data_IF_327924947284
#
_entry.id   IF_327924947284
#
_cell.length_a   1.000
_cell.length_b   1.000
_cell.length_c   1.000
_cell.angle_alpha   90.00
_cell.angle_beta   90.00
_cell.angle_gamma   90.00
#
_symmetry.space_group_name_H-M   'P 1'
#
loop_
_entity.id
_entity.type
_entity.pdbx_description
1 polymer ?
#
# COMPACT_ATOMS: atom_id res chain seq x y z
N UNK A 1 -28.04 15.08 -2.97
CA UNK A 1 -27.96 14.44 -3.90
C UNK A 1 -27.41 13.23 -3.14
N UNK A 2 -28.29 11.86 -3.16
CA UNK A 2 -28.18 10.63 -2.60
C UNK A 2 -27.03 9.76 -2.05
N UNK A 3 -26.99 9.38 -1.00
CA UNK A 3 -25.72 8.98 -0.33
C UNK A 3 -25.36 8.21 -1.05
N UNK A 4 -26.11 7.26 -1.79
CA UNK A 4 -25.13 6.24 -2.49
C UNK A 4 -24.69 6.95 -4.15
N UNK A 5 -25.04 7.90 -4.29
CA UNK A 5 -24.34 8.65 -5.05
C UNK A 5 -23.30 9.41 -4.96
N UNK A 6 -23.12 9.84 -3.76
CA UNK A 6 -21.38 10.18 -2.81
C UNK A 6 -21.15 9.10 -2.72
N UNK A 7 -21.15 7.79 -2.24
CA UNK A 7 -20.70 6.57 -1.98
C UNK A 7 -19.90 6.39 -3.21
N UNK A 8 -20.92 6.51 -4.58
CA UNK A 8 -19.66 5.81 -5.85
C UNK A 8 -18.70 6.80 -6.00
N UNK A 9 -19.38 8.18 -5.67
CA UNK A 9 -18.21 9.04 -6.34
C UNK A 9 -16.58 9.21 -5.09
N UNK A 10 -16.79 8.89 -4.05
CA UNK A 10 -15.67 8.71 -3.53
C UNK A 10 -15.39 7.97 -3.74
N UNK A 11 -15.65 6.06 -3.63
CA UNK A 11 -15.20 4.94 -4.46
C UNK A 11 -13.97 5.09 -5.50
N UNK A 12 -14.84 5.65 -6.72
CA UNK A 12 -14.66 6.24 -7.91
C UNK A 12 -13.09 6.69 -7.91
N UNK A 13 -13.21 7.86 -7.13
CA UNK A 13 -11.59 8.72 -6.56
C UNK A 13 -10.84 7.58 -6.22
N UNK A 14 -10.82 6.34 -4.74
CA UNK A 14 -9.96 5.85 -3.95
C UNK A 14 -9.69 4.62 -5.01
N UNK A 15 -10.56 4.19 -5.84
CA UNK A 15 -10.17 3.25 -6.87
C UNK A 15 -9.20 3.55 -8.25
N UNK A 16 -9.42 4.79 -8.46
CA UNK A 16 -8.49 5.71 -9.64
C UNK A 16 -7.15 5.33 -8.97
N UNK A 17 -6.86 6.02 -7.45
CA UNK A 17 -5.82 6.08 -6.56
C UNK A 17 -4.96 5.21 -6.45
N UNK A 18 -5.84 4.06 -6.46
CA UNK A 18 -5.23 2.49 -6.14
C UNK A 18 -4.60 1.97 -7.31
N UNK A 19 -5.58 1.97 -8.85
CA UNK A 19 -4.97 2.16 -9.88
C UNK A 19 -3.62 2.42 -10.23
N UNK A 20 -3.65 3.80 -9.57
CA UNK A 20 -2.57 4.30 -9.86
C UNK A 20 -0.82 4.28 -9.46
N UNK A 21 -1.77 3.57 -8.27
CA UNK A 21 -0.28 3.21 -7.23
C UNK A 21 -0.13 2.08 -7.69
N UNK A 22 -0.64 1.15 -8.18
CA UNK A 22 -0.38 -0.58 -8.71
C UNK A 22 0.15 -0.12 -10.02
N UNK A 23 -0.24 0.60 -10.84
CA UNK A 23 0.59 1.06 -11.70
C UNK A 23 1.83 1.75 -11.50
N UNK A 24 2.29 2.46 -10.57
CA UNK A 24 3.55 2.86 -9.98
C UNK A 24 4.29 1.68 -9.67
N UNK A 25 4.06 0.19 -9.16
CA UNK A 25 4.75 -0.54 -8.56
C UNK A 25 4.90 -1.18 -10.24
N UNK A 26 4.21 -1.38 -11.10
CA UNK A 26 4.89 -1.74 -11.94
C UNK A 26 5.35 -1.01 -13.01
N UNK A 27 5.34 0.35 -12.89
CA UNK A 27 6.50 1.42 -13.30
C UNK A 27 8.37 1.08 -12.75
N UNK A 28 8.29 0.58 -11.35
CA UNK A 28 9.03 0.19 -10.59
C UNK A 28 10.35 -0.87 -10.97
N UNK A 29 9.06 -2.01 -11.48
CA UNK A 29 9.81 -3.10 -12.23
C UNK A 29 10.10 -3.26 -13.68
N UNK A 30 9.48 -1.94 -14.70
CA UNK A 30 9.67 -1.68 -15.71
C UNK A 30 11.31 -0.78 -15.75
N UNK A 31 11.72 -0.10 -14.75
CA UNK A 31 12.89 0.38 -14.13
C UNK A 31 14.22 -0.44 -13.89
N UNK A 32 13.86 -1.38 -13.22
CA UNK A 32 14.82 -2.48 -12.40
C UNK A 32 14.96 -3.70 -14.32
N UNK A 33 14.22 -3.72 -14.99
CA UNK A 33 13.91 -4.39 -16.24
C UNK A 33 14.64 -3.55 -17.28
N UNK A 34 14.93 -2.69 -17.06
CA UNK A 34 15.57 -1.69 -18.19
C UNK A 34 16.60 -1.27 -17.73
N UNK A 35 17.42 -1.15 -16.39
CA UNK A 35 18.45 -1.20 -15.77
C UNK A 35 19.63 -2.19 -15.38
N UNK A 36 18.61 -3.61 -15.55
CA UNK A 36 19.02 -4.83 -15.20
C UNK A 36 19.61 -5.47 -16.79
N UNK A 37 18.93 -4.49 -17.97
CA UNK A 37 20.02 -4.87 -19.23
C UNK A 37 21.03 -4.07 -19.37
N UNK A 38 21.04 -2.89 -18.72
CA UNK A 38 22.08 -2.32 -19.21
C UNK A 38 23.51 -2.10 -17.50
N UNK A 39 23.09 -3.06 -17.03
CA UNK A 39 24.35 -3.03 -15.54
C UNK A 39 24.73 -4.14 -15.50
N UNK A 40 25.64 -4.65 -15.38
CA UNK A 40 26.23 -5.98 -15.32
C UNK A 40 26.02 -6.46 -13.49
N UNK A 41 24.89 -7.50 -13.79
CA UNK A 41 25.27 -8.42 -12.41
C UNK A 41 26.14 -7.92 -11.45
N UNK A 42 26.19 -7.84 -9.85
CA UNK A 42 26.80 -8.11 -9.03
C UNK A 42 26.77 -9.38 -8.60
N UNK A 43 26.97 -10.31 -9.00
CA UNK A 43 26.66 -11.91 -8.33
C UNK A 43 27.61 -11.94 -7.07
N UNK A 44 27.28 -12.07 -6.20
CA UNK A 44 28.03 -12.22 -4.70
C UNK A 44 28.87 -13.74 -4.73
N UNK A 45 29.99 -13.31 -4.83
CA UNK A 45 31.55 -14.52 -4.57
C UNK A 45 30.88 -14.89 -3.58
N UNK A 46 30.29 -16.47 -3.51
CA UNK A 46 30.95 -17.35 -2.31
C UNK A 46 32.25 -17.34 -2.20
N UNK A 47 32.10 -17.20 -0.54
CA UNK A 47 32.95 -17.27 0.06
C UNK A 47 33.98 -15.88 0.62
N UNK A 48 33.80 -15.15 -0.14
CA UNK A 48 34.80 -13.70 0.20
C UNK A 48 33.97 -12.52 0.48
N UNK A 49 34.15 -12.51 2.16
CA UNK A 49 33.72 -11.15 2.61
C UNK A 49 34.31 -10.27 3.02
N UNK A 50 33.87 -9.71 1.46
CA UNK A 50 34.34 -7.78 1.36
C UNK A 50 33.82 -7.21 2.50
N UNK A 51 34.61 -6.20 3.24
CA UNK A 51 33.73 -5.24 3.91
C UNK A 51 32.62 -4.74 3.18
N UNK A 52 32.52 -4.50 2.25
CA UNK A 52 31.67 -3.78 1.41
C UNK A 52 29.85 -4.82 1.78
N UNK A 53 30.19 -5.81 1.60
CA UNK A 53 29.21 -6.97 1.51
C UNK A 53 28.54 -7.09 2.59
N UNK A 54 29.65 -7.13 3.73
CA UNK A 54 29.09 -6.91 5.29
C UNK A 54 27.32 -6.20 5.77
N UNK A 55 27.62 -4.82 4.79
CA UNK A 55 27.17 -3.62 4.66
C UNK A 55 25.84 -3.98 4.30
N UNK A 56 25.88 -4.63 3.61
CA UNK A 56 24.52 -4.77 2.33
C UNK A 56 23.58 -5.84 2.85
N UNK A 57 24.59 -6.59 3.46
CA UNK A 57 23.31 -7.89 4.01
C UNK A 57 22.80 -7.66 5.38
N UNK A 58 23.66 -6.58 6.13
CA UNK A 58 22.83 -5.62 7.34
C UNK A 58 21.65 -4.87 6.73
N UNK A 59 21.82 -3.90 5.69
CA UNK A 59 20.84 -2.96 4.99
C UNK A 59 19.61 -4.20 4.38
N UNK A 60 20.11 -4.99 4.07
CA UNK A 60 18.79 -6.44 3.87
C UNK A 60 18.20 -6.82 4.85
N UNK A 61 18.80 -6.79 5.55
CA UNK A 61 18.10 -7.40 7.09
C UNK A 61 16.80 -6.02 7.70
N UNK A 62 17.73 -5.23 8.03
CA UNK A 62 16.74 -4.19 8.07
C UNK A 62 15.53 -4.01 7.41
N UNK A 63 16.02 -3.61 5.47
CA UNK A 63 14.87 -3.69 5.19
C UNK A 63 13.59 -4.68 4.91
N UNK A 64 13.77 -6.01 5.06
CA UNK A 64 13.53 -7.00 5.69
C UNK A 64 12.76 -6.82 6.52
N UNK A 65 13.28 -6.25 7.68
CA UNK A 65 12.23 -6.25 9.05
C UNK A 65 11.83 -5.27 8.66
N UNK A 66 11.92 -3.92 8.51
CA UNK A 66 11.22 -2.45 8.13
C UNK A 66 10.01 -3.38 7.56
N UNK A 67 9.62 -3.96 6.01
CA UNK A 67 9.04 -4.39 5.35
C UNK A 67 7.68 -5.66 6.21
N UNK A 68 8.42 -6.02 7.70
CA UNK A 68 7.83 -6.94 7.94
C UNK A 68 6.85 -6.22 8.88
N UNK A 69 7.51 -4.99 9.56
CA UNK A 69 6.77 -4.09 10.52
C UNK A 69 5.55 -3.37 9.80
N UNK A 70 5.73 -3.62 8.52
CA UNK A 70 4.86 -2.41 7.96
C UNK A 70 3.22 -3.24 8.22
N UNK A 71 3.39 -4.65 8.04
CA UNK A 71 1.91 -5.24 8.28
C UNK A 71 1.41 -4.97 9.63
N UNK A 72 2.12 -4.57 10.49
CA UNK A 72 1.63 -4.47 12.19
C UNK A 72 1.07 -2.69 11.81
N UNK A 73 1.89 -1.48 11.09
CA UNK A 73 1.66 -0.70 11.21
C UNK A 73 0.13 -0.28 10.63
N UNK A 74 0.16 -1.03 9.34
CA UNK A 74 -0.93 -1.21 8.14
C UNK A 74 -2.00 -1.39 9.11
N UNK A 75 -2.49 -1.81 10.60
CA UNK A 75 -3.62 -2.55 11.05
C UNK A 75 -3.30 -1.78 12.06
N UNK A 76 -2.01 -1.47 13.08
CA UNK A 76 -2.16 -0.26 13.45
C UNK A 76 -2.89 1.15 13.35
N UNK A 77 -2.45 1.92 12.26
CA UNK A 77 -2.75 3.02 11.44
C UNK A 77 -4.59 3.15 11.14
N UNK A 78 -5.14 1.92 9.70
CA UNK A 78 -6.55 1.78 10.15
C UNK A 78 -6.97 1.37 11.14
N UNK A 79 -7.24 0.76 12.46
CA UNK A 79 -7.89 0.80 13.69
C UNK A 79 -7.83 2.32 14.31
N UNK A 80 -6.71 3.12 14.07
CA UNK A 80 -6.75 4.23 14.72
C UNK A 80 -7.95 5.39 13.50
N UNK A 81 -7.09 5.13 12.35
CA UNK A 81 -8.27 6.07 11.45
C UNK A 81 -9.65 5.81 11.14
N UNK A 82 -10.01 4.55 11.35
CA UNK A 82 -11.62 4.07 11.23
C UNK A 82 -12.12 4.32 12.60
N UNK A 83 -11.20 4.59 13.59
CA UNK A 83 -12.18 5.04 15.26
C UNK A 83 -13.29 6.19 15.02
N UNK A 84 -14.40 5.74 15.01
CA UNK A 84 -15.86 6.02 14.91
C UNK A 84 -15.61 7.05 16.34
N UNK A 85 -16.43 8.52 16.20
CA UNK A 85 -16.98 9.18 17.07
C UNK A 85 -18.68 8.94 17.19
N UNK A 86 -19.01 9.21 18.21
CA UNK A 86 -20.82 8.84 17.95
C UNK A 86 -21.28 10.04 17.23
N UNK A 87 -20.47 11.53 17.57
CA UNK A 87 -20.95 12.38 16.33
C UNK A 87 -20.80 12.77 14.93
N UNK A 88 -20.72 11.52 14.37
CA UNK A 88 -20.09 10.96 13.04
C UNK A 88 -21.38 11.17 11.69
N UNK A 89 -21.66 12.15 10.96
CA UNK A 89 -22.50 12.16 10.30
C UNK A 89 -21.85 11.31 8.77
N UNK A 90 -22.87 10.95 7.81
CA UNK A 90 -22.65 9.96 6.92
C UNK A 90 -21.30 10.96 5.91
N UNK A 91 -21.43 11.89 5.57
CA UNK A 91 -20.02 12.84 4.88
C UNK A 91 -19.27 12.63 5.79
N UNK A 92 -18.86 12.60 7.18
CA UNK A 92 -17.49 12.17 7.84
C UNK A 92 -17.12 11.21 7.65
N UNK A 93 -17.97 9.97 7.88
CA UNK A 93 -17.74 8.67 7.48
C UNK A 93 -16.87 8.57 6.57
N UNK A 94 -17.68 9.18 5.50
CA UNK A 94 -17.21 8.93 4.16
C UNK A 94 -16.14 9.34 3.27
N UNK A 95 -15.50 10.71 4.13
CA UNK A 95 -14.41 11.43 4.22
C UNK A 95 -13.13 10.42 5.45
N UNK A 96 -13.61 10.39 6.09
CA UNK A 96 -12.88 8.60 6.97
C UNK A 96 -11.93 8.02 6.62
N UNK A 97 -12.90 7.36 5.76
CA UNK A 97 -13.01 5.84 4.77
C UNK A 97 -11.63 6.09 3.48
N UNK A 98 -12.52 7.59 2.58
CA UNK A 98 -11.33 7.76 1.75
C UNK A 98 -9.77 8.00 2.19
N UNK A 99 -9.95 9.34 3.19
CA UNK A 99 -8.67 9.46 4.03
C UNK A 99 -7.95 8.31 4.12
N UNK A 100 -8.27 7.07 5.00
CA UNK A 100 -8.01 5.97 5.70
C UNK A 100 -7.34 5.15 4.47
N UNK A 101 -8.14 4.96 3.28
CA UNK A 101 -7.70 4.43 2.08
C UNK A 101 -6.46 4.78 1.61
N UNK A 102 -6.39 5.92 0.96
CA UNK A 102 -5.49 7.16 0.91
C UNK A 102 -3.88 6.55 1.68
N UNK A 103 -4.04 6.58 2.75
CA UNK A 103 -2.90 5.95 3.68
C UNK A 103 -2.46 4.82 3.40
N UNK A 104 -3.13 4.18 3.91
CA UNK A 104 -3.01 2.38 3.38
C UNK A 104 -2.56 2.46 2.43
N UNK A 105 -2.91 3.04 1.04
CA UNK A 105 -2.68 2.70 -0.19
C UNK A 105 -1.15 2.89 -0.47
N UNK A 106 -0.95 4.36 0.42
CA UNK A 106 0.66 4.95 0.24
C UNK A 106 1.81 3.89 1.17
N UNK A 107 1.12 3.44 2.51
CA UNK A 107 1.85 2.51 2.81
C UNK A 107 2.21 1.44 2.44
N UNK A 108 1.49 1.09 1.25
CA UNK A 108 1.46 -0.64 0.52
C UNK A 108 2.52 -0.11 -0.25
N UNK A 109 3.15 1.01 -0.58
CA UNK A 109 3.88 1.40 -1.83
C UNK A 109 5.55 0.94 -0.93
N UNK A 110 5.80 1.14 0.30
CA UNK A 110 7.18 1.20 0.78
C UNK A 110 8.03 0.22 0.94
N UNK A 111 7.72 -1.11 0.43
CA UNK A 111 8.37 -2.40 0.29
C UNK A 111 8.71 -2.26 -0.74
N UNK A 112 8.40 -1.72 -2.02
CA UNK A 112 8.82 -1.61 -3.28
C UNK A 112 9.71 -0.79 -3.45
N UNK A 113 9.79 0.45 -2.45
CA UNK A 113 10.52 1.35 -2.58
C UNK A 113 12.02 1.20 -2.12
N UNK A 114 11.72 0.47 -0.74
CA UNK A 114 12.93 -0.19 -0.10
C UNK A 114 13.64 -1.14 -0.79
N UNK A 115 12.81 -1.99 -1.94
CA UNK A 115 13.53 -3.04 -2.45
C UNK A 115 14.21 -2.20 -3.69
N UNK A 116 13.34 -1.23 -4.49
CA UNK A 116 14.63 -0.23 -5.76
C UNK A 116 15.40 0.49 -4.72
N UNK A 117 15.63 0.62 -3.70
CA UNK A 117 16.97 1.73 -2.96
C UNK A 117 18.14 -0.13 -2.75
N UNK A 118 17.46 -1.02 -2.17
CA UNK A 118 18.32 -2.28 -2.36
C UNK A 118 18.53 -2.90 -3.99
N UNK A 119 17.91 -2.36 -5.07
CA UNK A 119 18.75 -2.75 -5.76
C UNK A 119 19.17 -1.85 -6.46
N UNK A 120 19.10 -0.58 -6.62
CA UNK A 120 20.21 0.88 -6.99
C UNK A 120 21.57 0.53 -5.90
N UNK A 121 21.87 0.00 -4.42
CA UNK A 121 23.23 0.17 -4.13
C UNK A 121 23.38 -1.13 -3.88
N UNK A 122 23.11 -2.67 -4.07
CA UNK A 122 23.32 -3.52 -3.73
C UNK A 122 23.49 -4.34 -5.64
N UNK A 123 22.83 -3.82 -6.67
CA UNK A 123 22.24 -4.34 -7.87
C UNK A 123 21.91 -6.06 -7.81
N UNK A 124 21.25 -6.33 -6.73
CA UNK A 124 20.92 -7.41 -6.06
C UNK A 124 19.68 -7.75 -6.78
N UNK A 125 19.14 -8.17 -8.24
CA UNK A 125 17.70 -7.97 -8.21
C UNK A 125 16.45 -8.78 -7.32
N UNK A 126 17.04 -10.04 -6.93
CA UNK A 126 15.76 -10.67 -6.16
C UNK A 126 15.43 -10.16 -4.78
N UNK A 127 16.31 -9.43 -4.28
CA UNK A 127 15.95 -8.63 -3.08
C UNK A 127 14.73 -7.61 -3.57
N UNK A 128 14.52 -7.04 -4.70
CA UNK A 128 13.70 -6.10 -4.95
C UNK A 128 12.44 -6.79 -5.79
N UNK A 129 12.54 -7.85 -6.28
CA UNK A 129 11.07 -8.77 -6.29
C UNK A 129 10.49 -8.90 -4.86
N UNK A 130 11.60 -9.58 -4.16
CA UNK A 130 10.76 -10.25 -2.99
C UNK A 130 9.65 -8.86 -2.35
N UNK A 131 10.51 -7.93 -1.94
CA UNK A 131 10.16 -7.02 -1.77
C UNK A 131 8.59 -5.76 -2.29
N UNK A 132 8.94 -6.30 -3.93
CA UNK A 132 7.71 -5.90 -4.81
C UNK A 132 6.41 -6.47 -4.53
N UNK A 133 6.75 -8.00 -4.10
CA UNK A 133 5.62 -8.58 -4.34
C UNK A 133 5.01 -8.88 -3.02
N UNK A 134 5.43 -8.65 -1.68
CA UNK A 134 4.82 -8.05 -0.59
C UNK A 134 4.46 -6.86 -0.55
N UNK A 135 4.82 -5.49 -1.42
CA UNK A 135 4.21 -4.50 -1.63
C UNK A 135 2.82 -4.77 -2.11
N UNK A 136 2.74 -5.52 -3.88
CA UNK A 136 1.54 -5.71 -4.72
C UNK A 136 0.60 -7.01 -3.54
N UNK A 137 1.16 -7.65 -2.77
CA UNK A 137 0.49 -8.52 -1.87
C UNK A 137 -0.69 -7.75 -0.90
N UNK A 138 0.11 -6.60 -0.29
CA UNK A 138 -0.40 -5.88 0.59
C UNK A 138 -1.14 -4.90 0.06
N UNK A 139 -0.63 -4.25 -1.69
CA UNK A 139 -1.81 -3.21 -1.92
C UNK A 139 -3.37 -4.52 -2.47
N UNK A 140 -2.99 -6.19 -2.63
CA UNK A 140 -3.99 -6.36 -3.50
C UNK A 140 -5.20 -6.92 -1.97
N UNK A 141 -4.72 -6.80 -1.21
CA UNK A 141 -5.18 -7.11 0.41
C UNK A 141 -6.14 -6.08 0.48
N UNK A 142 -5.44 -4.96 1.17
CA UNK A 142 -5.94 -3.33 1.54
C UNK A 142 -6.60 -2.83 0.20
N UNK A 143 -7.03 -3.19 -0.97
CA UNK A 143 -7.32 -2.47 -2.31
C UNK A 143 -8.79 -2.16 -1.52
N UNK A 144 -9.19 -1.14 -2.32
CA UNK A 144 -10.35 -0.71 -2.36
C UNK A 144 -11.54 -1.41 -2.93
N UNK A 145 -12.36 -2.08 -1.83
CA UNK A 145 -13.78 -2.81 -1.92
C UNK A 145 -14.59 -2.25 -1.82
N UNK A 146 -15.90 -2.11 -2.64
CA UNK A 146 -17.43 -1.18 -2.96
C UNK A 146 -18.24 -1.87 -1.45
N UNK A 147 -18.31 -3.31 -1.55
CA UNK A 147 -18.96 -4.13 -0.80
C UNK A 147 -18.17 -3.88 0.52
N UNK A 148 -17.42 -3.79 0.90
CA UNK A 148 -17.08 -3.27 2.44
C UNK A 148 -17.24 -1.80 3.23
N UNK A 149 -16.73 -1.08 1.88
CA UNK A 149 -17.31 0.06 1.70
C UNK A 149 -18.78 0.41 2.74
N UNK A 150 -19.74 -0.29 1.53
CA UNK A 150 -21.06 0.33 1.76
C UNK A 150 -21.52 -0.52 3.51
N UNK A 151 -20.76 -1.60 3.71
CA UNK A 151 -21.08 -2.35 5.10
C UNK A 151 -20.91 -1.98 5.77
N UNK A 152 -19.77 -1.48 5.88
CA UNK A 152 -19.17 -0.30 6.79
C UNK A 152 -20.25 0.79 7.44
N UNK A 153 -20.29 1.74 6.81
CA UNK A 153 -20.95 2.92 6.58
C UNK A 153 -22.38 2.34 6.81
N UNK A 154 -23.03 1.31 6.40
CA UNK A 154 -24.34 1.02 7.07
C UNK A 154 -24.46 0.81 8.99
N UNK A 155 -23.44 -0.06 8.92
CA UNK A 155 -23.38 -0.53 10.44
C UNK A 155 -23.07 0.45 11.28
N UNK A 156 -22.15 1.90 10.78
CA UNK A 156 -21.87 2.72 11.83
C UNK A 156 -22.90 3.99 11.66
N UNK A 157 -23.50 4.50 10.39
CA UNK A 157 -24.78 5.23 9.83
C UNK A 157 -25.85 4.87 10.46
N UNK A 158 -26.28 3.33 10.72
CA UNK A 158 -27.66 3.30 10.93
C UNK A 158 -28.65 3.78 10.04
N UNK A 159 -30.26 3.32 10.56
CA UNK A 159 -31.49 4.04 9.55
C UNK A 159 -30.97 5.12 8.62
N UNK A 160 -30.47 6.21 8.93
CA UNK A 160 -29.95 7.74 8.43
C UNK A 160 -29.15 7.06 7.12
N UNK A 161 -28.75 6.21 6.45
CA UNK A 161 -28.14 5.74 5.75
C UNK A 161 -29.04 5.49 4.54
N UNK A 162 -29.79 5.14 5.14
CA UNK A 162 -31.30 4.54 4.19
C UNK A 162 -32.44 5.64 3.63
N UNK A 163 -32.41 6.40 4.85
CA UNK A 163 -33.31 7.54 4.63
C UNK A 163 -33.08 8.66 3.67
N UNK A 164 -31.80 8.60 3.48
CA UNK A 164 -30.84 9.40 2.57
C UNK A 164 -30.86 9.03 1.55
N UNK A 165 -30.49 7.61 0.63
CA UNK A 165 -30.71 6.64 0.12
C UNK A 165 -32.04 6.69 -0.90
N UNK A 166 -33.44 7.06 -0.71
CA UNK A 166 -34.29 6.93 -0.97
C UNK A 166 -34.56 8.49 -1.26
N UNK A 167 -34.28 9.67 -0.89
CA UNK A 167 -34.78 10.67 -0.97
C UNK A 167 -33.98 11.39 -2.19
#
# INVERSE_FOLDING_TARGET
MSAIKKLNDVYRKAMVLGAAIGGGLLFYVLIVEVLKSQLKPVEPIPGEMSADQSYLDILRLIFYIIAFAQFAVLSFVRGILLRTKASDTVDSLLEKLLRTTIVTLAICEVPALLGLVLFFVGRFYPDFYILFAVSMAMLFFYFPRYNRWKEWIRNKAGADWEVEGYR
#
